data_IF_192827791928
#
_entry.id   IF_192827791928
#
_cell.length_a   1.000
_cell.length_b   1.000
_cell.length_c   1.000
_cell.angle_alpha   90.00
_cell.angle_beta   90.00
_cell.angle_gamma   90.00
#
_symmetry.space_group_name_H-M   'P 1'
#
loop_
_entity.id
_entity.type
_entity.pdbx_description
1 polymer ?
#
# COMPACT_ATOMS: atom_id res chain seq x y z
N UNK A 1 -10.37 29.42 10.83
CA UNK A 1 -10.12 28.27 10.66
C UNK A 1 -8.92 27.38 9.81
N UNK A 2 -7.59 27.29 10.46
CA UNK A 2 -6.47 26.72 9.60
C UNK A 2 -6.24 25.40 9.62
N UNK A 3 -6.53 24.83 8.52
CA UNK A 3 -6.53 23.31 7.99
C UNK A 3 -5.03 23.40 8.22
N UNK A 4 -4.29 22.44 9.36
CA UNK A 4 -3.36 22.10 8.99
C UNK A 4 -3.12 21.00 8.11
N UNK A 5 -2.38 21.18 7.11
CA UNK A 5 -1.89 20.59 6.15
C UNK A 5 -0.80 19.43 6.54
N UNK A 6 -1.10 18.19 6.58
CA UNK A 6 0.06 16.99 7.06
C UNK A 6 1.40 16.87 6.47
N UNK A 7 1.75 16.88 6.93
CA UNK A 7 3.23 16.58 5.98
C UNK A 7 3.77 15.65 5.29
N UNK A 8 2.66 14.53 5.13
CA UNK A 8 2.70 14.08 4.30
C UNK A 8 2.06 14.26 2.53
N UNK A 9 1.33 15.40 2.94
CA UNK A 9 0.54 15.55 1.85
C UNK A 9 1.64 16.55 1.11
N UNK A 10 2.35 17.22 1.65
CA UNK A 10 3.45 18.19 1.22
C UNK A 10 4.61 17.32 0.57
N UNK A 11 4.62 15.90 1.13
CA UNK A 11 5.97 15.58 0.63
C UNK A 11 5.84 14.40 -0.66
N UNK A 12 4.10 14.42 -0.68
CA UNK A 12 3.50 13.95 -2.20
C UNK A 12 3.23 14.75 -2.79
N UNK A 13 3.18 15.87 -2.47
CA UNK A 13 2.74 17.35 -3.83
C UNK A 13 4.65 17.48 -4.39
N UNK A 14 5.81 17.80 -3.58
CA UNK A 14 6.78 17.44 -4.20
C UNK A 14 7.18 16.33 -5.10
N UNK A 15 7.10 14.98 -4.61
CA UNK A 15 7.27 14.23 -4.92
C UNK A 15 6.12 14.26 -6.55
N UNK A 16 5.31 14.25 -6.86
CA UNK A 16 4.33 14.53 -8.05
C UNK A 16 5.47 15.42 -9.10
N UNK A 17 5.14 16.80 -8.54
CA UNK A 17 6.11 17.41 -9.61
C UNK A 17 7.32 17.39 -9.59
N UNK A 18 8.20 16.95 -9.22
CA UNK A 18 9.78 16.09 -9.53
C UNK A 18 9.29 15.05 -10.76
N UNK A 19 8.38 14.04 -10.44
CA UNK A 19 8.12 13.59 -11.55
C UNK A 19 7.32 13.95 -12.52
N UNK A 20 6.92 14.76 -12.94
CA UNK A 20 6.30 15.41 -13.96
C UNK A 20 7.66 16.44 -14.99
N UNK A 21 8.31 16.82 -13.76
CA UNK A 21 9.25 17.58 -14.72
C UNK A 21 10.63 16.26 -15.06
N UNK A 22 10.04 15.02 -14.77
CA UNK A 22 10.99 13.98 -15.52
C UNK A 22 12.26 13.85 -14.29
N UNK A 23 12.25 14.43 -13.07
CA UNK A 23 13.57 14.26 -12.05
C UNK A 23 13.94 12.77 -11.74
N UNK A 24 15.03 12.33 -12.21
CA UNK A 24 15.44 11.13 -12.31
C UNK A 24 15.51 10.76 -10.14
N UNK A 25 15.62 11.85 -9.75
CA UNK A 25 15.52 11.91 -7.81
C UNK A 25 14.15 11.73 -8.00
N UNK A 26 13.22 12.34 -8.31
CA UNK A 26 11.86 11.87 -7.68
C UNK A 26 11.42 10.75 -7.92
N UNK A 27 11.90 10.09 -9.64
CA UNK A 27 12.19 8.60 -9.88
C UNK A 27 12.25 7.83 -8.84
N UNK A 28 13.41 7.82 -8.17
CA UNK A 28 14.35 7.07 -7.52
C UNK A 28 13.48 6.83 -5.99
N UNK A 29 13.18 7.73 -5.59
CA UNK A 29 12.14 8.06 -4.49
C UNK A 29 10.46 7.53 -4.46
N UNK A 30 10.20 7.82 -5.57
CA UNK A 30 9.13 6.80 -5.83
C UNK A 30 9.27 5.28 -5.84
N UNK A 31 10.47 4.80 -6.64
CA UNK A 31 10.95 2.93 -6.24
C UNK A 31 11.03 2.70 -5.34
N UNK A 32 11.36 4.07 -4.49
CA UNK A 32 12.11 3.32 -3.12
C UNK A 32 10.83 3.34 -2.27
N UNK A 33 9.93 4.06 -2.46
CA UNK A 33 8.68 4.12 -1.07
C UNK A 33 7.77 2.89 -1.81
N UNK A 34 7.66 3.39 -3.06
CA UNK A 34 6.46 2.18 -3.09
C UNK A 34 6.72 1.01 -3.86
N UNK A 35 7.74 0.54 -4.43
CA UNK A 35 7.90 -1.21 -4.65
C UNK A 35 7.82 -1.60 -3.68
N UNK A 36 8.21 -1.62 -2.56
CA UNK A 36 7.85 -2.81 -1.35
C UNK A 36 6.36 -2.99 -0.87
N UNK A 37 5.72 -1.48 -1.29
CA UNK A 37 3.90 -1.67 -0.80
C UNK A 37 3.40 -2.28 -2.33
N UNK A 38 4.10 -1.98 -3.40
CA UNK A 38 3.49 -2.82 -4.37
C UNK A 38 4.01 -4.30 -4.63
N UNK A 39 4.99 -4.64 -4.23
CA UNK A 39 5.06 -5.85 -3.93
C UNK A 39 4.12 -6.92 -2.45
N UNK A 40 3.75 -6.20 -1.31
CA UNK A 40 2.74 -6.29 -0.17
C UNK A 40 1.79 -6.40 -0.97
N UNK A 41 1.15 -5.63 -1.87
CA UNK A 41 -0.29 -5.46 -2.48
C UNK A 41 -0.24 -6.42 -3.25
N UNK A 42 0.82 -7.20 -4.01
CA UNK A 42 0.48 -8.40 -4.87
C UNK A 42 0.42 -9.31 -4.14
N UNK A 43 1.53 -9.31 -3.20
CA UNK A 43 1.24 -11.40 -2.34
C UNK A 43 0.32 -11.23 -1.25
N UNK A 44 -0.55 -10.19 -0.62
CA UNK A 44 -2.05 -10.03 -0.07
C UNK A 44 -2.98 -10.57 -1.06
N UNK A 45 -3.01 -9.83 -2.81
CA UNK A 45 -3.97 -10.54 -3.69
C UNK A 45 -3.36 -12.05 -4.16
N UNK A 46 -2.43 -12.43 -3.69
CA UNK A 46 -2.56 -13.76 -4.35
C UNK A 46 -1.44 -14.45 -5.04
N UNK A 47 -0.61 -13.29 -5.77
CA UNK A 47 0.36 -13.40 -6.69
C UNK A 47 1.48 -13.68 -6.43
N UNK A 48 2.08 -14.89 -7.52
CA UNK A 48 3.12 -15.58 -7.14
C UNK A 48 4.13 -14.96 -7.67
N UNK A 49 5.39 -14.94 -6.61
CA UNK A 49 6.64 -14.52 -6.55
C UNK A 49 7.15 -14.31 -7.91
N UNK A 50 7.07 -15.37 -9.19
CA UNK A 50 7.43 -15.43 -10.45
C UNK A 50 6.84 -14.29 -11.53
N UNK A 51 5.71 -13.30 -10.63
CA UNK A 51 4.94 -12.57 -11.55
C UNK A 51 4.91 -11.13 -11.24
N UNK A 52 5.09 -11.32 -9.48
CA UNK A 52 5.45 -10.03 -9.10
C UNK A 52 6.56 -8.85 -9.65
N UNK A 53 8.42 -9.31 -10.16
CA UNK A 53 8.72 -8.45 -10.77
C UNK A 53 7.97 -7.76 -11.94
N UNK A 54 7.22 -8.60 -13.11
CA UNK A 54 6.26 -7.91 -13.91
C UNK A 54 5.00 -6.85 -14.16
N UNK A 55 4.71 -7.22 -12.71
CA UNK A 55 3.29 -6.13 -12.10
C UNK A 55 4.11 -5.13 -11.75
N UNK A 56 4.89 -5.31 -10.84
CA UNK A 56 5.83 -3.69 -10.49
C UNK A 56 6.56 -3.03 -11.85
N UNK A 57 7.18 -3.78 -12.58
CA UNK A 57 7.04 -3.17 -14.12
C UNK A 57 6.37 -2.56 -14.92
N UNK A 58 5.18 -3.20 -14.84
CA UNK A 58 4.07 -2.32 -15.58
C UNK A 58 3.55 -1.47 -14.67
N UNK A 59 3.46 -1.54 -13.16
CA UNK A 59 3.09 -0.63 -12.39
C UNK A 59 3.84 1.22 -12.50
N UNK A 60 5.09 1.20 -12.56
CA UNK A 60 5.83 2.21 -12.38
C UNK A 60 5.63 2.49 -14.38
N UNK A 61 5.45 1.51 -15.13
CA UNK A 61 4.86 2.00 -16.47
C UNK A 61 4.04 2.58 -16.81
N UNK A 62 2.57 2.45 -16.00
CA UNK A 62 1.64 3.15 -15.97
C UNK A 62 1.98 4.47 -15.26
N UNK A 63 2.54 4.36 -14.25
CA UNK A 63 2.88 5.89 -13.56
C UNK A 63 3.42 6.81 -14.40
N UNK A 64 4.26 6.49 -15.06
CA UNK A 64 5.25 7.56 -15.96
C UNK A 64 4.12 7.91 -17.19
N UNK A 65 3.77 7.37 -17.63
CA UNK A 65 2.31 7.45 -18.25
C UNK A 65 1.23 7.95 -18.22
N UNK A 66 1.36 8.38 -16.79
CA UNK A 66 -0.41 8.64 -16.14
C UNK A 66 -0.44 9.66 -14.96
N UNK A 67 1.12 10.41 -14.67
CA UNK A 67 1.36 11.38 -14.02
C UNK A 67 1.03 12.69 -14.22
N UNK A 68 0.95 12.54 -15.61
CA UNK A 68 0.70 14.18 -15.88
C UNK A 68 -0.75 14.23 -15.24
N UNK A 69 -1.50 13.13 -15.98
CA UNK A 69 -2.97 13.14 -15.50
C UNK A 69 -3.50 13.13 -13.73
N UNK A 70 -2.91 12.78 -13.30
CA UNK A 70 -2.92 12.44 -11.53
C UNK A 70 -3.32 14.14 -10.94
N UNK A 71 -4.44 13.95 -10.22
CA UNK A 71 -4.83 14.91 -9.76
C UNK A 71 -5.44 14.91 -8.61
N UNK A 72 -4.59 15.82 -7.66
CA UNK A 72 -5.12 15.43 -6.04
C UNK A 72 -6.45 15.70 -5.31
N UNK A 73 -7.32 16.44 -6.40
CA UNK A 73 -8.96 16.59 -6.46
C UNK A 73 -9.89 15.32 -6.31
N UNK A 74 -9.31 14.44 -6.74
CA UNK A 74 -9.99 13.28 -7.60
C UNK A 74 -10.29 12.19 -6.18
N UNK A 75 -8.86 12.23 -5.60
CA UNK A 75 -9.10 11.00 -4.64
C UNK A 75 -8.69 11.48 -3.49
N UNK A 76 -9.87 10.72 -2.09
CA UNK A 76 -9.62 11.19 -0.84
C UNK A 76 -8.37 10.48 0.03
N UNK A 77 -8.10 9.78 -0.71
CA UNK A 77 -6.39 9.26 -0.42
C UNK A 77 -5.10 9.13 -0.93
N UNK A 78 -5.15 10.15 -1.85
CA UNK A 78 -4.17 11.17 -2.55
C UNK A 78 -3.42 10.13 -3.50
N UNK A 79 -1.84 10.27 -3.36
CA UNK A 79 -0.99 9.84 -4.46
C UNK A 79 -0.97 8.33 -4.00
N UNK A 80 -1.11 7.65 -2.89
CA UNK A 80 -0.53 6.35 -2.41
C UNK A 80 -2.34 5.70 -2.82
N UNK A 81 -3.40 6.15 -2.73
CA UNK A 81 -4.90 5.50 -3.32
C UNK A 81 -4.97 5.50 -4.69
N UNK A 82 -3.92 6.53 -5.31
CA UNK A 82 -3.82 6.64 -6.95
C UNK A 82 -2.80 5.32 -7.19
N UNK A 83 -1.68 5.23 -6.41
CA UNK A 83 -0.89 4.07 -6.76
C UNK A 83 -1.32 1.99 -6.52
N UNK A 84 -2.44 2.59 -5.64
CA UNK A 84 -2.99 1.11 -5.05
C UNK A 84 -3.76 0.71 -6.45
N UNK A 85 -4.83 2.49 -6.81
CA UNK A 85 -5.88 1.79 -8.47
C UNK A 85 -4.83 1.25 -9.09
N UNK A 86 -3.80 2.01 -9.58
CA UNK A 86 -2.97 1.22 -10.21
C UNK A 86 -2.68 -0.25 -10.41
N UNK A 87 -2.36 -0.35 -8.99
CA UNK A 87 -1.69 -1.58 -8.60
C UNK A 87 -2.48 -2.91 -8.80
N UNK A 88 -4.18 -2.46 -8.28
CA UNK A 88 -5.11 -3.01 -8.28
C UNK A 88 -5.69 -3.28 -9.73
N UNK A 89 -5.80 -2.53 -10.41
CA UNK A 89 -5.46 -2.97 -12.02
C UNK A 89 -5.01 -3.84 -12.90
N UNK A 90 -3.15 -3.77 -12.26
CA UNK A 90 -2.77 -4.49 -13.21
C UNK A 90 -2.50 -5.95 -12.55
N UNK A 91 -3.11 -6.49 -11.10
CA UNK A 91 -3.30 -7.18 -10.47
C UNK A 91 -4.54 -8.25 -11.10
N UNK A 92 -5.67 -7.30 -11.05
CA UNK A 92 -6.51 -7.64 -11.96
C UNK A 92 -6.74 -8.07 -13.75
N UNK A 93 -5.58 -7.54 -14.52
CA UNK A 93 -5.39 -7.78 -15.50
C UNK A 93 -4.32 -9.03 -15.78
N UNK A 94 -3.67 -9.40 -14.50
CA UNK A 94 -2.65 -10.58 -14.71
C UNK A 94 -3.76 -11.55 -14.36
N UNK A 95 -4.61 -11.76 -13.46
CA UNK A 95 -5.34 -13.30 -13.26
C UNK A 95 -6.53 -12.70 -14.39
N UNK A 96 -7.21 -12.42 -14.66
CA UNK A 96 -7.74 -12.26 -16.08
C UNK A 96 -6.85 -12.48 -17.30
N UNK A 97 -5.71 -12.65 -17.57
CA UNK A 97 -4.78 -13.14 -19.26
C UNK A 97 -4.00 -14.52 -18.13
N UNK A 98 -3.96 -15.04 -16.86
CA UNK A 98 -4.05 -16.25 -17.20
C UNK A 98 -4.87 -17.47 -17.74
N UNK A 99 -4.43 -18.63 -19.41
CA UNK A 99 -5.18 -19.19 -19.15
C UNK A 99 -6.18 -20.15 -18.17
N UNK A 100 -7.28 -20.12 -17.98
CA UNK A 100 -8.68 -20.69 -17.08
C UNK A 100 -7.86 -22.22 -17.37
N UNK A 101 -7.82 -22.92 -16.28
CA UNK A 101 -8.14 -24.63 -16.72
C UNK A 101 -9.55 -24.89 -17.27
N UNK A 102 -9.77 -25.68 -18.59
CA UNK A 102 -10.94 -25.83 -19.04
C UNK A 102 -12.24 -25.99 -18.26
N UNK A 103 -12.75 -25.78 -17.00
CA UNK A 103 -13.62 -25.85 -16.56
C UNK A 103 -14.36 -24.71 -16.09
N UNK A 104 -15.01 -23.99 -16.85
CA UNK A 104 -15.80 -22.72 -15.80
C UNK A 104 -16.83 -22.68 -14.80
N UNK A 105 -16.53 -23.43 -13.81
CA UNK A 105 -17.53 -23.45 -12.61
C UNK A 105 -17.81 -21.73 -12.31
N UNK A 106 -19.13 -21.03 -12.76
CA UNK A 106 -19.16 -19.81 -12.84
C UNK A 106 -19.48 -19.15 -11.67
N UNK A 107 -19.11 -17.82 -11.34
CA UNK A 107 -19.78 -16.82 -10.56
C UNK A 107 -19.11 -16.78 -9.30
N UNK A 108 -18.14 -15.45 -8.92
CA UNK A 108 -18.05 -14.41 -8.18
C UNK A 108 -17.66 -15.20 -6.79
N UNK A 109 -16.65 -16.69 -6.47
CA UNK A 109 -16.01 -17.13 -5.50
C UNK A 109 -14.54 -16.52 -5.45
N UNK A 110 -13.82 -16.68 -6.41
CA UNK A 110 -12.22 -16.57 -6.29
C UNK A 110 -11.90 -15.11 -5.72
N UNK A 111 -12.91 -14.07 -5.44
CA UNK A 111 -12.67 -13.50 -4.37
C UNK A 111 -12.70 -13.55 -2.90
N UNK A 112 -13.53 -14.26 -2.71
CA UNK A 112 -13.99 -14.64 -1.02
C UNK A 112 -13.31 -15.60 -0.20
N UNK A 113 -12.10 -16.26 -1.23
CA UNK A 113 -11.69 -17.80 -0.12
C UNK A 113 -10.44 -17.34 -0.10
N UNK A 114 -9.98 -15.93 0.19
CA UNK A 114 -8.77 -15.37 1.02
C UNK A 114 -7.99 -14.86 2.55
N UNK A 115 -9.46 -14.69 3.16
CA UNK A 115 -9.50 -14.50 4.87
C UNK A 115 -9.19 -15.76 5.53
N UNK A 116 -8.22 -16.33 4.98
CA UNK A 116 -7.59 -17.43 6.05
C UNK A 116 -5.98 -17.50 5.92
N UNK A 117 -5.22 -15.72 5.68
CA UNK A 117 -3.58 -16.19 5.46
C UNK A 117 -2.95 -15.10 6.89
N UNK A 118 -2.82 -15.79 8.01
CA UNK A 118 -1.38 -15.17 8.70
C UNK A 118 -0.58 -14.21 7.92
N UNK A 119 -0.52 -13.34 8.61
CA UNK A 119 0.43 -12.20 7.77
C UNK A 119 1.99 -13.24 7.31
N UNK A 120 1.91 -13.74 6.05
CA UNK A 120 3.24 -14.56 5.46
C UNK A 120 4.50 -13.86 5.95
N UNK A 121 5.68 -14.43 6.65
CA UNK A 121 6.92 -13.83 6.77
C UNK A 121 7.23 -13.67 5.59
N UNK A 122 8.06 -11.95 6.04
CA UNK A 122 8.52 -11.35 4.51
C UNK A 122 9.87 -12.23 4.11
N UNK A 123 10.04 -12.52 2.54
CA UNK A 123 11.45 -13.12 2.48
C UNK A 123 12.58 -12.04 2.55
N UNK A 124 13.69 -13.10 2.55
CA UNK A 124 14.89 -12.47 3.14
C UNK A 124 15.50 -12.19 1.65
N UNK A 125 14.84 -11.89 0.30
CA UNK A 125 15.66 -11.89 -0.58
C UNK A 125 15.33 -10.11 -1.14
N UNK A 126 16.16 -9.51 -1.25
CA UNK A 126 16.31 -7.98 -1.67
C UNK A 126 17.14 -7.95 -2.95
N UNK A 127 16.81 -7.64 -4.11
CA UNK A 127 17.52 -7.33 -5.15
C UNK A 127 17.55 -5.79 -5.11
N UNK A 128 18.77 -5.70 -4.73
CA UNK A 128 18.97 -3.67 -4.38
C UNK A 128 19.13 -3.41 -2.63
N UNK A 129 20.08 -3.07 -1.75
CA UNK A 129 20.36 -3.21 -0.83
C UNK A 129 19.27 -2.22 0.19
N UNK A 130 18.31 -2.55 0.60
CA UNK A 130 17.12 -1.89 1.11
C UNK A 130 17.81 -0.67 1.53
N UNK A 131 17.45 0.44 1.04
CA UNK A 131 18.14 1.73 2.02
C UNK A 131 17.34 1.63 3.28
N UNK A 132 18.67 2.18 4.09
CA UNK A 132 18.62 2.25 5.19
C UNK A 132 17.64 2.54 5.90
N UNK A 133 16.61 3.34 5.40
CA UNK A 133 15.37 3.95 5.97
C UNK A 133 14.05 2.96 5.56
N UNK A 134 14.19 1.88 4.57
CA UNK A 134 12.86 0.51 4.15
C UNK A 134 13.35 -0.22 5.68
N UNK A 135 14.67 -0.75 5.74
CA UNK A 135 15.17 -1.16 6.75
C UNK A 135 14.79 -1.04 8.24
N UNK A 136 14.69 0.03 8.41
CA UNK A 136 14.34 1.37 9.67
C UNK A 136 13.00 0.76 10.06
N UNK A 137 12.17 1.42 9.04
CA UNK A 137 10.61 1.41 9.11
C UNK A 137 10.03 -0.48 9.33
N UNK A 138 10.57 -1.15 8.23
CA UNK A 138 10.09 -2.48 8.34
C UNK A 138 10.69 -2.75 9.97
N UNK A 139 11.74 -2.54 10.56
CA UNK A 139 11.59 -2.70 12.11
C UNK A 139 11.02 -2.22 12.98
N UNK A 140 10.71 -0.40 12.87
CA UNK A 140 9.78 -0.12 13.74
C UNK A 140 8.42 -0.53 13.82
N UNK A 141 8.00 -1.06 12.44
CA UNK A 141 6.32 -1.41 12.11
C UNK A 141 6.46 -2.77 13.05
N UNK A 142 7.87 -3.31 12.63
CA UNK A 142 7.14 -5.12 13.54
C UNK A 142 7.67 -4.87 14.93
N UNK A 143 8.14 -3.85 15.48
CA UNK A 143 7.95 -3.61 16.94
C UNK A 143 6.84 -2.53 17.29
N UNK A 144 6.24 -1.97 16.61
CA UNK A 144 5.01 -1.50 16.87
C UNK A 144 3.92 -2.50 17.35
N UNK A 145 3.71 -3.08 15.98
CA UNK A 145 2.60 -3.90 16.05
C UNK A 145 2.48 -4.99 17.19
N UNK A 146 4.01 -5.08 18.37
CA UNK A 146 3.50 -6.40 19.01
C UNK A 146 2.50 -5.25 20.03
N UNK A 147 2.84 -4.09 20.21
CA UNK A 147 2.40 -3.27 21.52
C UNK A 147 0.40 -3.19 21.28
N UNK A 148 0.20 -3.55 20.03
CA UNK A 148 -1.32 -3.37 19.79
C UNK A 148 -1.99 -4.32 19.10
N UNK A 149 -3.47 -4.77 19.68
CA UNK A 149 -4.67 -5.38 19.51
C UNK A 149 -4.91 -5.65 18.10
N UNK A 150 -4.25 -7.37 17.82
CA UNK A 150 -5.05 -7.24 16.46
C UNK A 150 -5.90 -6.61 15.66
N UNK A 151 -7.12 -6.28 16.02
CA UNK A 151 -8.07 -5.54 15.22
C UNK A 151 -7.18 -4.46 15.23
N UNK A 152 -7.00 -3.67 16.27
CA UNK A 152 -6.34 -2.31 16.09
C UNK A 152 -5.47 -2.14 15.04
N UNK A 153 -4.64 -3.27 14.77
CA UNK A 153 -3.07 -2.94 13.81
C UNK A 153 -3.57 -3.71 12.52
N UNK A 154 -4.77 -4.74 12.51
CA UNK A 154 -5.52 -5.11 11.28
C UNK A 154 -6.19 -3.94 10.69
N UNK A 155 -7.03 -3.14 11.73
CA UNK A 155 -8.34 -1.59 11.03
C UNK A 155 -7.16 -0.47 10.37
N UNK A 156 -5.99 -1.02 11.13
CA UNK A 156 -4.75 0.35 10.84
C UNK A 156 -4.29 -0.20 9.56
N UNK A 157 -3.89 -1.52 9.22
CA UNK A 157 -3.22 -2.15 8.42
C UNK A 157 -3.62 -2.22 6.86
N UNK A 158 -5.58 -2.40 7.05
CA UNK A 158 -6.22 -2.48 5.95
C UNK A 158 -6.44 -1.48 5.26
N UNK A 159 -6.45 -0.29 6.50
CA UNK A 159 -7.27 1.06 6.16
C UNK A 159 -5.69 1.94 5.25
N UNK A 160 -4.44 1.75 5.61
CA UNK A 160 -3.63 2.60 5.73
C UNK A 160 -2.73 1.67 5.01
N UNK A 161 -2.54 0.65 4.68
CA UNK A 161 -1.69 -0.27 4.25
C UNK A 161 -1.82 -0.98 2.90
N UNK A 162 -3.32 -1.15 2.77
CA UNK A 162 -4.09 -2.12 1.73
C UNK A 162 -5.03 -1.23 0.98
N UNK A 163 -5.27 0.21 1.46
CA UNK A 163 -5.62 1.60 0.82
C UNK A 163 -7.32 1.00 0.75
N UNK A 164 -7.60 -0.03 1.80
CA UNK A 164 -8.93 -0.06 2.28
C UNK A 164 -10.14 0.88 2.62
N UNK A 165 -11.32 1.14 2.21
CA UNK A 165 -12.20 1.66 2.84
C UNK A 165 -12.74 1.86 4.07
N UNK A 166 -12.53 2.78 5.06
CA UNK A 166 -12.69 2.89 6.09
C UNK A 166 -14.33 1.90 6.39
N UNK A 167 -15.10 2.15 5.95
CA UNK A 167 -16.35 2.23 5.90
C UNK A 167 -16.77 0.39 5.76
N UNK A 168 -15.99 -0.09 4.69
CA UNK A 168 -15.72 -1.30 4.44
C UNK A 168 -15.22 -2.19 5.57
N UNK A 169 -13.88 -1.42 5.94
CA UNK A 169 -13.15 -2.14 7.51
C UNK A 169 -14.14 -2.00 8.81
N UNK A 170 -14.84 -0.92 9.03
CA UNK A 170 -15.56 -1.00 10.00
C UNK A 170 -17.04 -1.71 9.95
N UNK A 171 -17.30 -2.25 9.08
CA UNK A 171 -18.25 -3.20 8.76
C UNK A 171 -17.82 -4.69 9.20
N UNK A 172 -17.27 -5.17 8.40
CA UNK A 172 -15.96 -6.56 8.80
C UNK A 172 -15.23 -6.67 10.31
N UNK A 173 -15.11 -5.44 11.03
CA UNK A 173 -14.64 -5.65 12.14
C UNK A 173 -16.06 -5.51 13.17
N UNK A 174 -16.73 -5.23 12.89
CA UNK A 174 -17.96 -5.26 13.29
C UNK A 174 -17.87 -4.01 14.63
N UNK A 175 -17.16 -2.64 13.72
CA UNK A 175 -16.96 -1.40 14.87
C UNK A 175 -17.14 -0.22 13.84
N UNK A 176 -17.23 0.98 14.52
CA UNK A 176 -17.70 1.91 13.88
C UNK A 176 -16.39 3.09 13.07
N UNK A 177 -16.68 3.40 12.21
CA UNK A 177 -15.83 4.09 11.25
C UNK A 177 -14.92 4.96 11.98
N UNK A 178 -15.42 5.53 13.20
CA UNK A 178 -14.60 6.53 14.46
C UNK A 178 -13.85 5.80 15.00
N UNK A 179 -13.91 4.12 15.32
CA UNK A 179 -12.94 3.50 15.81
C UNK A 179 -11.90 3.32 14.70
N UNK A 180 -12.19 3.19 13.85
CA UNK A 180 -11.08 2.70 12.45
C UNK A 180 -10.04 3.82 11.92
N UNK A 181 -10.51 4.83 12.18
CA UNK A 181 -9.90 6.47 12.47
C UNK A 181 -8.94 6.74 13.41
N UNK A 182 -9.88 5.86 14.34
CA UNK A 182 -8.95 6.57 15.40
C UNK A 182 -8.12 4.76 16.30
N UNK A 183 -8.27 4.22 15.62
CA UNK A 183 -6.94 2.77 15.53
C UNK A 183 -5.72 3.59 14.64
N UNK A 184 -6.32 3.77 13.37
CA UNK A 184 -5.13 4.93 12.38
C UNK A 184 -4.32 5.78 13.21
N UNK A 185 -4.75 6.14 14.03
CA UNK A 185 -4.38 7.92 14.82
C UNK A 185 -3.45 7.29 15.19
N UNK A 186 -3.98 6.38 16.69
CA UNK A 186 -3.38 5.63 17.92
C UNK A 186 -1.84 5.31 16.83
N UNK A 187 -2.23 4.17 16.09
CA UNK A 187 -0.85 3.48 15.45
C UNK A 187 0.52 4.72 14.80
N UNK A 188 -0.28 5.50 14.15
CA UNK A 188 0.93 6.54 12.93
C UNK A 188 1.12 7.34 14.53
N UNK A 189 0.61 7.79 15.66
CA UNK A 189 1.53 8.78 16.51
C UNK A 189 2.26 7.53 17.02
N UNK A 190 2.12 6.12 17.13
CA UNK A 190 3.34 5.55 18.25
C UNK A 190 4.32 5.30 16.86
N UNK A 191 4.23 5.11 15.89
CA UNK A 191 5.47 4.56 14.89
C UNK A 191 5.97 6.39 14.76
N UNK A 192 5.25 7.44 14.87
CA UNK A 192 6.12 8.60 14.66
C UNK A 192 6.84 8.91 16.05
N UNK A 193 6.33 8.37 17.11
CA UNK A 193 7.43 8.28 18.36
C UNK A 193 8.62 7.63 17.98
N UNK A 194 8.54 6.15 17.70
CA UNK A 194 9.39 5.11 17.64
C UNK A 194 10.15 5.90 16.30
N UNK A 195 10.40 6.10 15.17
CA UNK A 195 11.21 6.88 14.20
C UNK A 195 12.02 8.37 14.84
N UNK A 196 11.00 9.06 15.40
CA UNK A 196 11.87 10.13 16.29
C UNK A 196 12.49 9.95 17.72
N UNK A 197 12.04 9.05 17.57
CA UNK A 197 13.72 8.48 19.35
C UNK A 197 14.84 7.88 18.59
N UNK A 198 14.54 7.66 16.99
CA UNK A 198 16.11 6.44 16.30
C UNK A 198 16.25 7.53 15.43
N UNK A 199 16.70 8.78 15.48
CA UNK A 199 16.92 9.79 14.91
C UNK A 199 17.95 10.56 15.54
#
# INVERSE_FOLDING_TARGET
MSVSVSSADSSSTSLVAGLRDGSDEAWRRLVDIYAPLVRIWCRYSGVGEDRIADILQEVFLAVHRRIDKFSVQDDSTGFRGWMWMITKNKIRDHFRNQPQPANPVGGSTAWQQMHEVAAPPLPAEAPSQPSDTAALLHRALAYVKVEFRDQTWNAFWRTTVLCEATDTVAEEFGISSAAVRQARSRVLRRLRQQLGDVA
#
